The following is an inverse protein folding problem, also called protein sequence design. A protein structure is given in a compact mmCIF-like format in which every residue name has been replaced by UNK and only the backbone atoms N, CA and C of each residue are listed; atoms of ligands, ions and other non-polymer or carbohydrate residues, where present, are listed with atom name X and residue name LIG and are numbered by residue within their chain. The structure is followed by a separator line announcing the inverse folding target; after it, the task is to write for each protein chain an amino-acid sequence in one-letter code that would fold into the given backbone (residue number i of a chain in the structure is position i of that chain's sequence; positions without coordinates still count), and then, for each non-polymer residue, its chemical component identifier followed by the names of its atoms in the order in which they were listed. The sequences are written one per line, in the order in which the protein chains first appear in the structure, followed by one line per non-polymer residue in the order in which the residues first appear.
data_IF_631073204519
#
_entry.id   IF_631073204519
#
_cell.length_a   1.000
_cell.length_b   1.000
_cell.length_c   1.000
_cell.angle_alpha   90.00
_cell.angle_beta   90.00
_cell.angle_gamma   90.00
#
_symmetry.space_group_name_H-M   'P 1'
#
loop_
_entity.id
_entity.type
_entity.pdbx_description
1 polymer ?
#
# COMPACT_ATOMS: atom_id res chain seq x y z
N UNK A 1 -7.83 -11.55 -23.40
CA UNK A 1 -8.16 -11.03 -22.10
C UNK A 1 -8.46 -9.79 -21.53
N UNK A 2 -9.10 -9.34 -20.46
CA UNK A 2 -9.57 -8.14 -19.96
C UNK A 2 -8.47 -8.02 -19.13
N UNK A 3 -7.96 -6.71 -19.15
CA UNK A 3 -7.04 -6.05 -18.39
C UNK A 3 -7.33 -5.75 -16.86
N UNK A 4 -6.25 -6.25 -16.20
CA UNK A 4 -6.52 -5.96 -14.67
C UNK A 4 -6.88 -4.90 -14.32
N UNK A 5 -6.34 -3.65 -14.93
CA UNK A 5 -6.65 -2.04 -15.17
C UNK A 5 -7.33 -1.86 -16.10
N UNK A 6 -8.19 -0.65 -15.68
CA UNK A 6 -9.05 -0.42 -16.38
C UNK A 6 -8.84 0.79 -16.99
N UNK A 7 -8.65 1.16 -17.95
CA UNK A 7 -8.35 2.46 -18.88
C UNK A 7 -9.08 3.63 -19.05
N UNK A 8 -9.42 4.46 -18.40
CA UNK A 8 -10.75 5.69 -18.67
C UNK A 8 -9.97 6.77 -18.95
N UNK A 9 -10.32 7.12 -20.24
CA UNK A 9 -10.10 8.50 -20.60
C UNK A 9 -11.12 9.68 -19.92
N UNK A 10 -10.63 10.36 -19.70
CA UNK A 10 -11.23 11.57 -18.60
C UNK A 10 -10.70 13.10 -19.68
N UNK A 11 -11.36 13.56 -20.31
CA UNK A 11 -11.47 14.60 -21.14
C UNK A 11 -9.72 14.62 -21.33
N UNK A 12 -8.64 15.33 -20.59
CA UNK A 12 -7.38 15.58 -20.97
C UNK A 12 -6.37 14.70 -20.45
N UNK A 13 -6.45 13.63 -20.07
CA UNK A 13 -5.77 12.85 -18.88
C UNK A 13 -6.35 11.09 -18.75
N UNK A 14 -5.21 10.11 -19.05
CA UNK A 14 -5.50 8.40 -19.35
C UNK A 14 -6.49 8.32 -17.27
N UNK A 15 -6.66 7.75 -16.74
CA UNK A 15 -6.62 7.45 -15.54
C UNK A 15 -6.99 5.59 -15.54
N UNK A 16 -5.91 4.79 -14.55
CA UNK A 16 -6.20 3.30 -14.77
C UNK A 16 -6.72 3.11 -13.03
N UNK A 17 -7.66 2.13 -13.18
CA UNK A 17 -8.69 1.76 -11.85
C UNK A 17 -8.32 0.47 -11.54
N UNK A 18 -8.38 -0.34 -10.30
CA UNK A 18 -8.52 -1.69 -10.57
C UNK A 18 -9.95 -1.95 -10.47
N UNK A 19 -10.09 -3.24 -10.65
CA UNK A 19 -11.37 -3.91 -10.54
C UNK A 19 -11.61 -4.95 -9.05
N UNK A 20 -11.74 -3.74 -8.38
CA UNK A 20 -12.05 -4.91 -6.63
C UNK A 20 -12.79 -6.31 -7.09
N UNK A 21 -12.55 -6.91 -6.75
CA UNK A 21 -13.26 -8.21 -6.81
C UNK A 21 -12.95 -8.98 -5.34
N UNK A 22 -13.60 -9.05 -4.22
CA UNK A 22 -13.31 -9.56 -2.94
C UNK A 22 -13.47 -10.72 -3.09
N UNK A 23 -11.91 -11.54 -2.42
CA UNK A 23 -11.90 -13.11 -2.15
C UNK A 23 -12.08 -12.96 -0.64
N UNK A 24 -12.45 -13.95 -0.02
CA UNK A 24 -12.55 -14.02 1.32
C UNK A 24 -11.64 -14.08 2.11
N UNK A 25 -10.43 -15.70 1.93
CA UNK A 25 -8.94 -15.36 2.05
C UNK A 25 -8.45 -14.77 1.97
N UNK A 26 -7.95 -13.82 0.77
CA UNK A 26 -7.32 -12.86 1.20
C UNK A 26 -7.84 -11.52 1.75
N UNK A 27 -8.95 -11.28 2.14
CA UNK A 27 -9.07 -10.49 3.35
C UNK A 27 -9.17 -11.31 4.54
N UNK A 28 -9.35 -12.34 4.94
CA UNK A 28 -9.06 -12.86 6.18
C UNK A 28 -7.59 -13.06 6.85
N UNK A 29 -6.44 -13.34 5.73
CA UNK A 29 -5.20 -13.40 5.87
C UNK A 29 -4.88 -11.94 6.17
N UNK A 30 -5.25 -10.86 5.47
CA UNK A 30 -5.27 -9.29 6.09
C UNK A 30 -5.55 -9.31 7.38
N UNK A 31 -6.82 -9.30 7.35
CA UNK A 31 -7.56 -9.40 8.77
C UNK A 31 -6.72 -9.77 10.22
N UNK A 32 -6.16 -11.02 9.92
CA UNK A 32 -4.83 -11.69 10.76
C UNK A 32 -3.74 -10.81 10.79
N UNK A 33 -3.35 -10.42 9.95
CA UNK A 33 -2.11 -9.93 9.61
C UNK A 33 -2.34 -8.19 10.29
N UNK A 34 -3.12 -7.68 10.05
CA UNK A 34 -3.84 -6.73 11.25
C UNK A 34 -3.45 -6.47 12.56
N UNK A 35 -4.34 -7.84 12.96
CA UNK A 35 -4.69 -8.22 14.32
C UNK A 35 -3.21 -8.74 15.00
N UNK A 36 -2.21 -9.29 14.52
CA UNK A 36 -0.75 -9.73 14.89
C UNK A 36 -0.17 -8.50 14.96
N UNK A 37 -0.55 -7.55 14.25
CA UNK A 37 0.27 -6.13 14.53
C UNK A 37 -0.57 -5.03 15.83
N UNK A 38 -1.70 -5.93 15.72
CA UNK A 38 -2.03 -4.96 16.88
C UNK A 38 -1.78 -5.87 18.27
N UNK A 39 -1.41 -6.76 18.39
CA UNK A 39 -1.18 -7.76 19.39
C UNK A 39 0.25 -7.20 19.96
N UNK A 40 1.08 -7.13 19.25
CA UNK A 40 2.51 -6.69 19.06
C UNK A 40 2.40 -5.72 19.33
N UNK A 41 1.72 -4.48 19.23
CA UNK A 41 1.26 -3.16 19.20
C UNK A 41 1.53 -2.77 20.56
N UNK A 42 0.83 -3.82 21.31
CA UNK A 42 0.41 -3.66 22.90
C UNK A 42 1.18 -4.22 23.52
N UNK A 43 1.71 -5.24 23.21
CA UNK A 43 2.81 -6.14 24.06
C UNK A 43 4.46 -5.67 23.45
N UNK A 44 4.48 -4.59 22.77
CA UNK A 44 5.90 -3.79 22.75
C UNK A 44 5.57 -1.96 23.66
N UNK A 45 4.56 -1.53 24.23
CA UNK A 45 4.40 -1.05 25.22
C UNK A 45 3.92 0.53 24.38
N UNK A 46 3.73 0.34 22.70
CA UNK A 46 2.91 1.17 21.69
C UNK A 46 4.23 1.26 20.49
N UNK A 47 4.96 0.37 20.51
CA UNK A 47 6.00 0.97 19.71
C UNK A 47 5.46 0.91 18.15
N UNK A 48 4.90 1.79 17.50
CA UNK A 48 4.39 1.85 16.15
C UNK A 48 5.12 1.73 15.12
N UNK A 49 6.71 1.53 15.49
CA UNK A 49 7.96 0.70 14.57
C UNK A 49 7.57 -0.72 13.98
N UNK A 50 6.90 -1.61 15.00
CA UNK A 50 6.44 -2.91 15.14
C UNK A 50 5.26 -3.10 13.94
N UNK A 51 4.25 -1.85 13.92
CA UNK A 51 3.15 -2.08 13.13
C UNK A 51 3.70 -2.18 11.70
N UNK A 52 4.09 -1.59 11.41
CA UNK A 52 4.98 -0.86 10.36
C UNK A 52 5.64 -2.45 10.08
N UNK A 53 6.86 -2.38 10.66
CA UNK A 53 7.77 -3.89 9.90
C UNK A 53 6.80 -5.36 9.78
N UNK A 54 5.57 -5.04 10.58
CA UNK A 54 5.04 -6.49 10.45
C UNK A 54 4.07 -6.21 9.35
N UNK A 55 3.44 -5.29 8.88
CA UNK A 55 3.15 -4.92 7.67
C UNK A 55 3.77 -5.16 6.72
N UNK A 56 4.99 -4.16 6.61
CA UNK A 56 5.80 -4.73 5.54
C UNK A 56 6.33 -5.93 5.14
N UNK A 57 6.58 -6.96 5.90
CA UNK A 57 6.82 -8.30 6.16
C UNK A 57 5.79 -9.35 5.65
N UNK A 58 4.14 -8.55 5.75
CA UNK A 58 2.74 -8.96 5.33
C UNK A 58 3.02 -9.30 3.79
N UNK A 59 3.08 -7.51 3.01
CA UNK A 59 3.03 -7.36 2.40
C UNK A 59 4.29 -8.18 1.19
N UNK A 60 5.93 -8.32 1.50
CA UNK A 60 6.37 -8.99 1.19
C UNK A 60 6.43 -10.34 0.63
N UNK A 61 5.71 -10.97 2.13
CA UNK A 61 5.24 -12.71 1.91
C UNK A 61 3.90 -12.31 0.99
N UNK A 62 2.86 -11.72 0.64
CA UNK A 62 1.93 -11.92 -0.40
C UNK A 62 2.21 -11.59 -1.35
N UNK A 63 3.50 -10.34 -1.68
CA UNK A 63 4.38 -10.33 -3.11
C UNK A 63 4.96 -11.41 -4.01
N UNK A 64 5.34 -12.03 -2.74
CA UNK A 64 6.02 -13.55 -3.19
C UNK A 64 5.21 -15.03 -3.47
N UNK A 65 4.59 -14.80 -2.85
CA UNK A 65 3.36 -15.67 -2.89
C UNK A 65 2.29 -15.67 -4.38
N UNK A 66 1.95 -14.19 -4.45
CA UNK A 66 1.21 -14.35 -5.43
C UNK A 66 1.67 -13.60 -7.07
N UNK A 67 2.30 -12.90 -6.86
CA UNK A 67 2.94 -11.99 -8.00
C UNK A 67 4.76 -13.06 -8.65
N UNK A 68 5.24 -13.04 -7.63
CA UNK A 68 6.67 -14.14 -8.06
C UNK A 68 7.69 -13.52 -7.85
N UNK A 69 8.76 -14.33 -7.47
CA UNK A 69 10.29 -14.16 -7.57
C UNK A 69 11.44 -12.98 -8.11
N UNK A 70 11.96 -12.48 -7.31
CA UNK A 70 12.73 -10.95 -7.64
C UNK A 70 14.10 -11.27 -8.89
N UNK A 71 13.46 -12.07 -9.98
CA UNK A 71 14.12 -12.27 -10.99
C UNK A 71 14.24 -11.54 -12.38
N UNK A 72 12.64 -10.81 -12.49
CA UNK A 72 12.27 -9.72 -13.13
C UNK A 72 12.72 -8.31 -12.81
N UNK A 73 13.79 -8.01 -14.07
CA UNK A 73 13.43 -6.57 -14.35
C UNK A 73 12.02 -5.77 -14.44
N UNK A 74 11.54 -5.43 -13.36
CA UNK A 74 10.20 -5.06 -13.77
C UNK A 74 9.97 -3.62 -14.36
N UNK A 75 9.00 -3.14 -15.09
CA UNK A 75 8.97 -2.05 -15.22
C UNK A 75 7.53 -1.44 -14.19
N UNK A 76 7.41 -0.42 -14.36
CA UNK A 76 6.34 0.21 -13.40
C UNK A 76 4.95 -0.56 -13.18
N UNK A 77 4.55 -0.08 -14.93
CA UNK A 77 3.31 -0.32 -15.54
C UNK A 77 3.13 -2.18 -15.09
N UNK A 78 4.24 -3.31 -15.75
CA UNK A 78 3.85 -4.25 -15.31
C UNK A 78 3.99 -5.05 -13.65
N UNK A 79 4.44 -3.94 -13.21
CA UNK A 79 4.27 -4.50 -11.37
C UNK A 79 2.74 -4.07 -11.44
N UNK A 80 2.31 -2.81 -11.58
CA UNK A 80 0.93 -2.15 -10.97
C UNK A 80 0.37 -3.26 -11.74
N UNK A 81 0.29 -3.68 -12.81
CA UNK A 81 -1.11 -4.96 -13.55
C UNK A 81 -0.75 -5.88 -13.00
N UNK A 82 0.41 -6.70 -12.41
CA UNK A 82 0.56 -7.93 -11.72
C UNK A 82 0.06 -7.16 -10.32
N UNK A 83 0.45 -6.84 -9.30
CA UNK A 83 -0.10 -5.89 -8.00
C UNK A 83 -1.74 -5.89 -7.99
N UNK A 84 -2.14 -5.20 -9.41
CA UNK A 84 -3.61 -5.06 -9.00
C UNK A 84 -4.62 -6.30 -9.94
N UNK A 85 -4.08 -7.23 -10.47
CA UNK A 85 -4.76 -8.44 -10.33
C UNK A 85 -4.63 -9.25 -9.30
N UNK A 86 -3.22 -9.47 -8.92
CA UNK A 86 -2.98 -10.15 -8.17
C UNK A 86 -2.79 -10.06 -6.52
N UNK A 87 -3.39 -9.03 -5.90
CA UNK A 87 -3.04 -8.58 -4.70
C UNK A 87 -4.67 -7.54 -4.20
N UNK A 88 -4.34 -6.33 -5.13
CA UNK A 88 -5.33 -5.28 -4.93
C UNK A 88 -7.06 -5.45 -5.07
N UNK A 89 -7.42 -6.00 -6.77
CA UNK A 89 -8.46 -6.86 -7.18
C UNK A 89 -8.98 -7.91 -6.17
N UNK A 90 -8.49 -8.88 -5.83
CA UNK A 90 -8.78 -9.69 -4.50
C UNK A 90 -8.78 -9.26 -2.88
N UNK A 91 -8.68 -8.38 -2.69
CA UNK A 91 -8.40 -7.67 -1.41
C UNK A 91 -9.28 -6.56 -1.53
N UNK A 92 -10.44 -6.52 -3.00
CA UNK A 92 -11.00 -5.73 -2.94
C UNK A 92 -10.94 -3.79 -2.76
N UNK A 93 -9.92 -4.17 -3.02
CA UNK A 93 -9.04 -2.51 -3.01
C UNK A 93 -8.88 -1.57 -4.22
N UNK A 94 -9.63 -0.54 -4.02
CA UNK A 94 -10.00 0.04 -4.88
C UNK A 94 -8.76 1.36 -5.13
N UNK A 95 -7.68 1.08 -6.13
CA UNK A 95 -7.10 2.08 -6.30
C UNK A 95 -6.58 2.79 -7.45
N UNK A 96 -6.49 3.91 -7.66
CA UNK A 96 -7.15 4.58 -8.93
C UNK A 96 -4.90 5.22 -9.52
N UNK A 97 -4.67 5.07 -10.53
CA UNK A 97 -3.19 5.39 -10.71
C UNK A 97 -3.55 6.68 -12.07
N UNK A 98 -2.76 7.92 -11.73
CA UNK A 98 -3.47 8.78 -12.47
C UNK A 98 -2.34 9.06 -13.53
N UNK A 99 -0.75 8.99 -12.94
CA UNK A 99 0.27 8.66 -13.74
C UNK A 99 0.95 7.50 -13.68
N UNK A 100 1.61 6.94 -15.18
CA UNK A 100 2.14 5.89 -14.74
C UNK A 100 3.68 6.09 -15.86
N UNK A 101 4.70 6.07 -15.27
CA UNK A 101 5.88 6.39 -15.77
C UNK A 101 6.67 5.37 -15.22
N UNK A 102 7.95 4.83 -16.27
CA UNK A 102 8.98 3.72 -15.44
C UNK A 102 9.68 4.62 -14.26
N UNK A 103 9.96 5.52 -13.96
CA UNK A 103 10.12 6.01 -13.04
C UNK A 103 9.07 5.90 -11.80
N UNK A 104 8.07 6.75 -11.87
CA UNK A 104 7.12 7.10 -10.98
C UNK A 104 5.35 6.60 -11.44
N UNK A 105 4.82 6.39 -10.36
CA UNK A 105 3.23 6.37 -10.49
C UNK A 105 2.49 7.24 -9.09
N UNK A 106 1.44 8.08 -9.48
CA UNK A 106 0.55 8.76 -8.86
C UNK A 106 -0.72 7.81 -8.21
N UNK A 107 -0.94 7.32 -7.08
CA UNK A 107 -1.83 6.41 -6.92
C UNK A 107 -3.09 7.48 -5.78
N UNK A 108 -4.14 6.81 -5.82
CA UNK A 108 -5.48 7.72 -5.16
C UNK A 108 -5.98 5.84 -4.63
N UNK A 109 -5.90 5.70 -3.40
CA UNK A 109 -6.82 5.03 -2.76
C UNK A 109 -8.15 5.40 -2.22
N UNK A 110 -8.69 4.64 -2.09
CA UNK A 110 -10.24 5.03 -1.77
C UNK A 110 -11.30 4.06 -1.42
N UNK A 111 -10.95 2.56 -1.29
CA UNK A 111 -11.34 1.24 -0.86
C UNK A 111 -10.03 0.55 0.17
N UNK A 112 -9.61 0.95 1.55
CA UNK A 112 -8.80 0.08 2.04
C UNK A 112 -10.25 -0.71 2.98
N UNK A 113 -10.24 -1.89 2.89
CA UNK A 113 -11.13 -2.71 4.13
C UNK A 113 -10.19 -2.67 5.26
N UNK A 114 -9.72 -2.05 5.53
CA UNK A 114 -9.06 -1.99 6.85
C UNK A 114 -9.73 -0.54 7.80
N UNK A 115 -9.54 0.06 6.99
CA UNK A 115 -10.19 1.37 7.31
C UNK A 115 -12.29 1.29 7.71
N UNK A 116 -12.39 0.26 6.66
CA UNK A 116 -14.33 -0.11 6.73
C UNK A 116 -14.44 -0.83 7.75
N UNK A 117 -13.40 -1.71 8.69
CA UNK A 117 -13.79 -2.74 9.72
C UNK A 117 -13.45 -2.06 11.04
N UNK A 118 -14.42 -0.92 11.04
CA UNK A 118 -14.44 0.05 12.23
C UNK A 118 -12.89 -0.10 13.52
N UNK A 119 -11.89 -0.36 12.79
CA UNK A 119 -10.48 -0.19 13.82
C UNK A 119 -10.09 0.99 13.90
N UNK A 120 -9.02 1.50 14.51
CA UNK A 120 -8.67 2.60 14.34
C UNK A 120 -7.56 3.32 12.79
N UNK A 121 -8.25 4.29 12.78
CA UNK A 121 -8.16 4.80 11.31
C UNK A 121 -6.51 5.48 11.08
N UNK A 122 -5.89 5.17 12.32
CA UNK A 122 -4.60 5.74 12.26
C UNK A 122 -3.83 4.49 12.04
N UNK A 123 -3.70 3.02 13.07
CA UNK A 123 -3.05 2.06 12.85
C UNK A 123 -3.91 1.64 11.16
N UNK A 124 -5.28 1.70 11.00
CA UNK A 124 -5.31 0.86 9.39
C UNK A 124 -3.89 1.62 8.33
N UNK A 125 -4.28 2.77 8.44
CA UNK A 125 -3.54 3.70 7.76
C UNK A 125 -2.09 3.10 7.60
N UNK A 126 -1.26 3.36 8.83
CA UNK A 126 0.50 3.16 9.48
C UNK A 126 0.14 1.67 8.94
N UNK A 127 -0.53 0.64 9.45
CA UNK A 127 -0.12 -0.83 8.36
C UNK A 127 -0.81 -0.81 7.16
N UNK A 128 -1.57 0.07 6.06
CA UNK A 128 -1.54 0.11 5.20
C UNK A 128 -0.51 0.63 4.16
N UNK A 129 0.06 1.83 5.25
CA UNK A 129 1.74 1.73 4.12
C UNK A 129 3.02 0.48 4.40
N UNK A 130 3.06 0.80 5.03
CA UNK A 130 4.19 -0.82 5.66
C UNK A 130 3.38 -1.57 4.81
N UNK A 131 2.16 -2.40 4.47
CA UNK A 131 1.97 -3.05 3.78
C UNK A 131 2.63 -3.36 1.82
N UNK A 132 1.99 -1.80 1.56
CA UNK A 132 2.34 -1.47 0.22
C UNK A 132 3.50 -1.22 -0.07
N UNK A 133 4.55 -0.58 1.26
CA UNK A 133 5.77 -0.33 1.16
C UNK A 133 6.34 -1.67 0.65
N UNK A 134 6.25 -2.89 1.76
CA UNK A 134 6.64 -3.75 1.86
C UNK A 134 6.93 -4.69 -0.05
N UNK A 135 5.65 -4.44 -0.16
CA UNK A 135 5.19 -5.10 -1.74
C UNK A 135 6.13 -4.22 -2.55
N UNK A 136 6.15 -3.17 -2.53
CA UNK A 136 7.23 -2.33 -3.45
C UNK A 136 8.45 -2.15 -3.53
N UNK A 137 8.98 -2.66 -2.53
CA UNK A 137 10.37 -3.07 -2.06
C UNK A 137 10.68 -4.03 -2.37
N UNK A 138 9.92 -5.24 -2.45
CA UNK A 138 9.94 -6.59 -3.13
C UNK A 138 10.08 -6.70 -5.03
N UNK A 139 9.75 -5.69 -5.73
CA UNK A 139 10.28 -5.44 -6.97
C UNK A 139 10.75 -4.50 -7.57
N UNK A 140 10.95 -3.13 -6.38
CA UNK A 140 12.24 -2.20 -6.34
C UNK A 140 13.17 -1.50 -5.04
N UNK A 141 14.41 -2.45 -5.47
CA UNK A 141 14.92 -2.38 -3.72
C UNK A 141 15.19 -0.84 -3.40
N UNK A 142 15.39 -0.37 -4.59
CA UNK A 142 16.54 1.11 -4.38
C UNK A 142 15.06 1.90 -4.36
N UNK A 143 13.84 1.43 -4.49
CA UNK A 143 12.42 2.80 -4.74
C UNK A 143 12.06 3.20 -3.18
N UNK A 144 11.64 3.63 -2.95
CA UNK A 144 10.40 4.59 -2.20
C UNK A 144 8.90 4.89 -2.37
N UNK A 145 7.86 4.74 -1.37
CA UNK A 145 6.62 4.97 -1.41
C UNK A 145 6.58 6.29 -0.75
N UNK A 146 5.81 7.35 -1.35
CA UNK A 146 5.48 8.67 -0.17
C UNK A 146 4.30 8.74 -0.14
N UNK A 147 3.90 8.85 1.03
CA UNK A 147 2.53 9.10 1.31
C UNK A 147 1.81 10.70 1.75
N UNK A 148 1.24 11.47 0.19
CA UNK A 148 1.12 12.38 0.40
C UNK A 148 -0.18 12.94 1.58
N UNK A 149 -1.31 12.57 1.35
CA UNK A 149 -2.05 12.04 2.09
C UNK A 149 -2.72 11.22 3.23
N UNK A 150 -3.72 10.92 3.84
CA UNK A 150 -4.08 9.76 4.17
C UNK A 150 -5.25 10.16 4.84
N UNK A 151 -6.36 9.00 5.04
CA UNK A 151 -7.93 9.26 5.32
C UNK A 151 -7.51 9.41 7.01
N UNK A 152 -6.65 8.65 7.70
CA UNK A 152 -6.49 9.31 9.34
C UNK A 152 -6.33 10.03 9.64
N UNK A 153 -5.76 11.70 8.52
CA UNK A 153 -5.85 12.80 8.59
C UNK A 153 -7.18 13.24 8.36
N UNK A 154 -8.36 13.23 8.10
CA UNK A 154 -9.54 13.33 7.32
C UNK A 154 -9.22 13.96 5.70
N UNK A 155 -8.23 13.14 5.44
CA UNK A 155 -8.65 13.15 3.64
C UNK A 155 -9.16 12.14 3.08
N UNK A 156 -9.83 12.71 2.21
CA UNK A 156 -11.03 11.50 1.50
C UNK A 156 -10.27 10.47 0.77
N UNK A 157 -9.27 9.97 0.80
CA UNK A 157 -8.60 9.29 -0.01
C UNK A 157 -6.72 9.19 0.42
N UNK A 158 -6.24 8.27 0.86
CA UNK A 158 -4.86 7.73 0.99
C UNK A 158 -4.13 7.64 -0.68
N UNK A 159 -3.54 9.22 -0.69
CA UNK A 159 -2.41 9.43 -1.72
C UNK A 159 -1.00 9.05 -1.81
N UNK A 160 -0.64 7.74 -2.46
CA UNK A 160 0.75 7.19 -2.88
C UNK A 160 1.38 7.78 -3.93
N UNK A 161 2.80 7.87 -3.88
CA UNK A 161 3.72 8.30 -5.11
C UNK A 161 4.62 7.17 -4.66
N UNK A 162 4.53 6.40 -5.58
CA UNK A 162 5.57 4.94 -6.35
C UNK A 162 7.03 5.97 -6.49
N UNK A 163 8.34 5.49 -6.90
CA UNK A 163 9.23 5.51 -6.93
C UNK A 163 10.29 4.75 -7.49
N UNK A 164 10.66 4.27 -8.19
CA UNK A 164 11.70 3.22 -8.48
C UNK A 164 13.12 3.43 -8.08
N UNK A 165 13.54 4.97 -8.06
CA UNK A 165 14.96 5.24 -7.89
C UNK A 165 14.66 6.22 -6.36
N UNK A 166 14.70 6.31 -5.35
CA UNK A 166 14.43 6.90 -3.79
C UNK A 166 15.80 7.99 -4.16
N UNK A 167 15.16 9.47 -4.73
CA UNK A 167 15.98 10.33 -3.90
C UNK A 167 16.29 10.22 -2.27
N UNK A 168 17.60 11.08 -1.98
CA UNK A 168 17.82 10.78 -0.50
C UNK A 168 16.97 11.85 0.59
N UNK A 169 15.90 12.71 -0.16
CA UNK A 169 14.77 12.92 0.63
C UNK A 169 14.14 11.96 0.72
N UNK A 170 13.69 11.51 -0.10
CA UNK A 170 12.06 10.43 -0.37
C UNK A 170 12.63 9.14 0.43
N UNK A 171 14.28 8.81 1.29
CA UNK A 171 14.79 7.91 1.86
C UNK A 171 14.35 7.76 3.74
N UNK A 172 13.57 9.40 3.69
CA UNK A 172 13.40 9.65 5.52
C UNK A 172 12.20 9.46 5.23
N UNK A 173 10.71 9.20 4.53
CA UNK A 173 9.39 9.21 4.26
C UNK A 173 8.92 8.24 5.39
N UNK A 174 9.76 6.72 5.44
CA UNK A 174 9.35 6.22 6.20
C UNK A 174 8.95 6.37 7.53
N UNK A 175 10.26 7.60 8.05
CA UNK A 175 10.32 7.87 9.15
C UNK A 175 9.28 8.91 9.96
N UNK A 176 9.15 10.00 8.82
CA UNK A 176 7.95 10.59 8.50
C UNK A 176 6.79 10.25 9.03
N UNK A 177 6.45 9.38 8.06
CA UNK A 177 5.52 8.30 8.58
C UNK A 177 5.18 8.33 10.02
N UNK A 178 6.38 6.99 10.33
CA UNK A 178 6.62 6.87 11.84
C UNK A 178 6.28 7.86 13.05
N UNK A 179 6.68 9.13 12.80
CA UNK A 179 6.58 10.42 13.29
C UNK A 179 5.34 10.38 13.66
N UNK A 180 4.58 10.85 12.73
CA UNK A 180 2.86 11.61 12.30
C UNK A 180 2.61 10.16 13.28
N UNK A 181 2.54 8.94 12.84
CA UNK A 181 1.43 8.05 13.62
C UNK A 181 1.62 7.86 15.61
N UNK A 182 3.26 7.95 15.37
CA UNK A 182 3.40 7.69 17.14
C UNK A 182 2.92 9.02 17.38
N UNK A 183 3.00 10.67 17.05
CA UNK A 183 2.22 11.81 17.60
C UNK A 183 0.89 11.81 18.29
N UNK A 184 -0.08 11.02 16.92
CA UNK A 184 -1.37 10.68 17.15
C UNK A 184 -1.83 9.86 18.19
N UNK A 185 -0.93 9.28 18.72
CA UNK A 185 -1.00 8.26 19.74
C UNK A 185 -1.79 9.28 20.85
N UNK A 186 -0.55 10.41 20.82
CA UNK A 186 -0.63 10.97 22.50
C UNK A 186 -1.45 12.19 22.28
N UNK A 187 -2.34 12.55 21.40
CA UNK A 187 -3.91 13.56 21.52
C UNK A 187 -4.90 12.64 21.92
#
# INVERSE_FOLDING_TARGET
MKTPLKEIKSQDRIVWLTQPKEVADFLEKTKNAFDIAKGKLEDSNGNVEIVMQTAEAFGRGLFAEHVGDKSKEWTMKEWLESVSEQIFNPLGTGVTFTKITDEEADSLMFRSLLHEDKGDPHMASLFTYGFVRGMFLSAFPDGEILMKSTMAQGAPMTKFVFKTDAAIDDRFERERVKTLFTTMKKE
#
